data_IF_937385170031
#
_entry.id   IF_937385170031
#
_cell.length_a   1.000
_cell.length_b   1.000
_cell.length_c   1.000
_cell.angle_alpha   90.00
_cell.angle_beta   90.00
_cell.angle_gamma   90.00
#
_symmetry.space_group_name_H-M   'P 1'
#
loop_
_entity.id
_entity.type
_entity.pdbx_description
1 polymer ?
#
# COMPACT_ATOMS: atom_id res chain seq x y z
N UNK A 1 2.15 12.13 -13.57
CA UNK A 1 1.32 10.86 -13.26
C UNK A 1 1.69 10.62 -12.36
N UNK A 2 1.00 9.71 -11.05
CA UNK A 2 1.27 8.63 -9.80
C UNK A 2 2.05 7.65 -10.24
N UNK A 3 2.44 7.65 -9.53
CA UNK A 3 3.72 6.47 -8.78
C UNK A 3 2.86 5.89 -8.07
N UNK A 4 2.42 4.17 -7.79
CA UNK A 4 1.97 3.88 -7.01
C UNK A 4 2.64 2.56 -6.47
N UNK A 5 3.25 2.45 -5.26
CA UNK A 5 4.34 0.83 -5.42
C UNK A 5 3.04 0.24 -4.65
N UNK A 6 3.15 -0.82 -4.90
CA UNK A 6 2.35 -2.32 -4.63
C UNK A 6 2.93 -3.05 -4.05
N UNK A 7 2.71 -3.27 -2.58
CA UNK A 7 3.69 -4.21 -1.75
C UNK A 7 3.14 -5.71 -0.78
N UNK A 8 2.90 -6.80 -1.74
CA UNK A 8 2.29 -7.62 -0.81
C UNK A 8 3.60 -9.26 -1.82
N UNK A 9 3.20 -9.75 -0.94
CA UNK A 9 4.03 -11.31 -1.11
C UNK A 9 3.50 -12.30 -2.17
N UNK A 10 2.04 -12.18 -2.32
CA UNK A 10 1.04 -12.82 -2.91
C UNK A 10 1.41 -12.22 -4.73
N UNK A 11 1.99 -12.67 -5.25
CA UNK A 11 2.09 -12.03 -6.50
C UNK A 11 0.66 -11.99 -7.44
N UNK A 12 0.20 -13.10 -7.44
CA UNK A 12 -1.21 -12.63 -8.23
C UNK A 12 -1.91 -11.78 -7.22
N UNK A 13 -1.73 -10.73 -6.54
CA UNK A 13 -2.46 -10.04 -5.74
C UNK A 13 -1.97 -8.71 -6.38
N UNK A 14 -0.66 -8.79 -6.43
CA UNK A 14 0.29 -7.31 -6.97
C UNK A 14 -0.35 -7.58 -8.77
N UNK A 15 -0.29 -8.59 -9.13
CA UNK A 15 -0.57 -7.92 -10.61
C UNK A 15 -1.97 -8.02 -10.79
N UNK A 16 -2.79 -8.51 -9.96
CA UNK A 16 -4.53 -7.79 -10.10
C UNK A 16 -4.45 -6.44 -9.83
N UNK A 17 -3.92 -5.60 -8.24
CA UNK A 17 -3.46 -4.70 -8.33
C UNK A 17 -2.84 -3.44 -9.47
N UNK A 18 -1.96 -4.57 -9.93
CA UNK A 18 -1.35 -3.44 -11.12
C UNK A 18 -2.64 -3.43 -12.60
N UNK A 19 -2.93 -4.11 -13.00
CA UNK A 19 -3.59 -4.24 -13.72
C UNK A 19 -5.50 -3.24 -13.63
N UNK A 20 -5.84 -3.56 -12.37
CA UNK A 20 -6.55 -2.20 -12.02
C UNK A 20 -6.35 -0.82 -12.11
N UNK A 21 -5.51 -0.89 -11.08
CA UNK A 21 -4.49 0.89 -11.24
C UNK A 21 -3.79 1.29 -12.56
N UNK A 22 -3.16 0.62 -13.37
CA UNK A 22 -2.78 0.75 -14.56
C UNK A 22 -3.70 1.58 -15.66
N UNK A 23 -5.13 1.16 -15.70
CA UNK A 23 -6.53 1.19 -16.11
C UNK A 23 -6.34 2.64 -15.96
N UNK A 24 -6.09 3.12 -14.64
CA UNK A 24 -6.37 4.79 -14.11
C UNK A 24 -5.69 5.76 -14.54
N UNK A 25 -4.46 5.30 -15.26
CA UNK A 25 -3.01 6.24 -15.93
C UNK A 25 -1.95 6.21 -14.82
N UNK A 26 -2.04 4.92 -13.75
CA UNK A 26 -1.43 5.16 -12.59
C UNK A 26 -0.01 4.12 -12.92
N UNK A 27 1.76 4.74 -12.49
CA UNK A 27 2.12 4.34 -12.99
C UNK A 27 2.44 2.94 -11.71
N UNK A 28 2.52 1.92 -12.03
CA UNK A 28 2.47 0.50 -10.95
C UNK A 28 4.14 0.00 -10.47
N UNK A 29 5.05 0.55 -9.35
CA UNK A 29 5.84 -0.38 -8.76
C UNK A 29 5.41 -1.62 -7.78
N UNK A 30 6.13 -2.65 -7.69
CA UNK A 30 5.73 -3.19 -7.58
C UNK A 30 7.37 -4.32 -6.14
N UNK A 31 6.71 -4.38 -5.23
CA UNK A 31 7.58 -5.22 -4.30
C UNK A 31 7.03 -6.43 -3.60
N UNK A 32 7.83 -7.30 -2.63
CA UNK A 32 6.98 -8.49 -2.86
C UNK A 32 7.21 -8.70 -1.05
N UNK A 33 8.08 -7.80 -0.39
CA UNK A 33 8.12 -8.03 1.01
C UNK A 33 8.46 -6.19 1.62
N UNK A 34 8.58 -6.10 2.85
CA UNK A 34 8.72 -4.83 3.25
C UNK A 34 10.24 -4.27 3.44
N UNK A 35 11.19 -5.26 3.15
CA UNK A 35 12.27 -4.82 2.32
C UNK A 35 12.93 -4.04 0.77
N UNK A 36 12.07 -4.88 0.18
CA UNK A 36 11.79 -4.60 -1.12
C UNK A 36 11.30 -2.81 -1.62
N UNK A 37 10.13 -3.11 0.03
CA UNK A 37 9.73 -2.19 -0.66
C UNK A 37 10.47 -0.77 0.22
N UNK A 38 10.83 -0.66 1.23
CA UNK A 38 11.73 0.19 1.27
C UNK A 38 12.82 0.61 0.63
N UNK A 39 13.46 0.13 0.36
CA UNK A 39 14.18 0.03 -0.79
C UNK A 39 14.15 0.78 -2.12
N UNK A 40 12.75 0.05 -3.11
CA UNK A 40 12.09 1.01 -3.37
C UNK A 40 12.17 2.80 -3.37
N UNK A 41 11.70 2.76 -1.96
CA UNK A 41 11.15 3.98 -1.57
C UNK A 41 12.30 5.30 -1.43
N UNK A 42 13.45 4.64 -1.23
CA UNK A 42 14.52 5.27 -1.22
C UNK A 42 15.41 5.62 -2.80
N UNK A 43 14.60 5.19 -3.85
CA UNK A 43 15.42 5.30 -4.86
C UNK A 43 14.44 6.28 -5.79
N UNK A 44 13.16 6.11 -5.57
CA UNK A 44 11.95 6.19 -6.08
C UNK A 44 11.01 7.20 -5.66
N UNK A 45 10.28 8.31 -6.10
CA UNK A 45 9.78 8.72 -5.92
C UNK A 45 8.27 8.41 -6.32
N UNK A 46 7.46 7.86 -4.47
CA UNK A 46 6.29 7.44 -4.44
C UNK A 46 5.23 8.03 -4.45
N UNK A 47 4.46 8.00 -4.67
CA UNK A 47 2.97 8.82 -4.31
C UNK A 47 2.41 8.30 -3.69
N UNK A 48 2.04 6.96 -3.39
CA UNK A 48 1.13 6.35 -2.61
C UNK A 48 1.63 4.80 -2.82
N UNK A 49 1.67 4.28 -1.33
CA UNK A 49 1.86 2.75 -1.10
C UNK A 49 0.95 1.87 -0.52
N UNK A 50 0.40 1.00 -1.50
CA UNK A 50 -0.11 0.07 -0.59
C UNK A 50 0.45 -1.42 0.01
N UNK A 51 -0.10 -1.54 1.00
CA UNK A 51 1.40 -2.72 1.87
C UNK A 51 0.70 -3.62 2.48
N UNK A 52 0.44 -5.02 2.16
CA UNK A 52 -0.06 -5.64 2.98
C UNK A 52 0.49 -6.14 4.13
N UNK A 53 0.04 -6.43 5.20
CA UNK A 53 0.64 -6.73 6.72
C UNK A 53 0.98 -7.43 6.77
N UNK A 54 0.54 -9.39 6.49
CA UNK A 54 1.46 -10.20 6.41
C UNK A 54 2.41 -10.26 5.60
N UNK A 55 3.86 -10.32 5.42
CA UNK A 55 4.65 -10.77 4.72
C UNK A 55 6.24 -11.42 5.64
N UNK A 56 6.88 -11.85 4.66
CA UNK A 56 8.27 -12.43 5.16
C UNK A 56 9.04 -11.38 5.55
N UNK A 57 9.96 -11.69 6.03
CA UNK A 57 11.40 -10.04 6.43
C UNK A 57 10.85 -9.59 6.92
N UNK A 58 10.13 -8.92 6.68
CA UNK A 58 9.92 -7.05 7.38
C UNK A 58 7.99 -7.33 7.13
N UNK A 59 7.14 -7.15 8.20
CA UNK A 59 5.74 -7.40 8.13
C UNK A 59 5.15 -5.81 7.38
N UNK A 60 4.14 -5.35 6.65
CA UNK A 60 3.70 -4.65 6.71
C UNK A 60 3.11 -3.25 8.09
N UNK A 61 2.89 -3.85 8.88
CA UNK A 61 2.86 -3.01 10.10
C UNK A 61 4.62 -2.02 10.38
N UNK A 62 5.47 -2.98 10.52
CA UNK A 62 6.95 -2.79 10.81
C UNK A 62 7.13 -1.56 9.48
N UNK A 63 7.27 -2.23 8.18
CA UNK A 63 7.19 -0.97 7.41
C UNK A 63 6.97 -0.09 7.53
N UNK A 64 5.55 0.03 7.69
CA UNK A 64 5.07 1.77 7.60
C UNK A 64 5.54 2.45 9.25
N UNK A 65 5.93 1.52 10.37
CA UNK A 65 7.21 2.58 10.86
C UNK A 65 7.87 2.94 10.63
N UNK A 66 8.77 2.24 10.26
CA UNK A 66 10.07 2.75 9.43
C UNK A 66 9.93 4.22 8.32
N UNK A 67 8.77 3.23 7.06
CA UNK A 67 8.77 4.67 6.36
C UNK A 67 8.39 6.18 7.41
N UNK A 68 7.22 6.16 8.21
CA UNK A 68 6.32 7.35 8.53
C UNK A 68 7.84 8.02 9.32
N UNK A 69 9.18 7.21 9.69
CA UNK A 69 10.15 8.07 10.19
C UNK A 69 11.06 9.50 9.24
N UNK A 70 10.21 8.92 7.86
CA UNK A 70 10.93 9.91 6.61
C UNK A 70 10.16 9.94 5.94
N UNK A 71 8.89 9.44 5.44
CA UNK A 71 8.27 10.00 4.67
C UNK A 71 6.38 10.30 4.92
N UNK A 72 5.84 11.15 4.56
CA UNK A 72 4.42 11.13 5.18
C UNK A 72 3.62 11.18 3.68
N UNK A 73 4.12 10.29 2.60
CA UNK A 73 3.41 9.77 1.55
C UNK A 73 1.46 8.68 2.38
N UNK A 74 0.83 9.00 1.85
CA UNK A 74 -0.54 8.24 2.03
C UNK A 74 0.20 6.73 1.93
N UNK A 75 -0.60 5.41 2.73
CA UNK A 75 -0.52 4.21 2.78
C UNK A 75 -1.46 3.72 3.46
N UNK A 76 -2.17 2.83 2.18
CA UNK A 76 -3.35 1.85 2.71
C UNK A 76 -2.70 0.67 2.99
N UNK A 77 -3.39 0.09 3.71
CA UNK A 77 -2.81 -1.42 4.41
C UNK A 77 -3.93 -2.20 3.78
N UNK A 78 -3.42 -3.62 3.18
CA UNK A 78 -4.13 -4.63 3.10
C UNK A 78 -4.18 -5.83 4.03
N UNK A 79 -5.66 -5.97 4.56
CA UNK A 79 -5.21 -6.59 5.51
C UNK A 79 -6.76 -8.31 5.25
N UNK A 80 -6.42 -9.31 5.48
CA UNK A 80 -7.47 -10.40 5.90
C UNK A 80 -8.72 -9.67 7.10
N UNK A 81 -9.66 -10.43 6.40
CA UNK A 81 -11.01 -10.07 6.98
C UNK A 81 -11.01 -10.51 8.39
N UNK A 82 -10.04 -11.10 9.03
CA UNK A 82 -10.09 -12.09 10.09
C UNK A 82 -9.37 -10.75 10.73
N UNK A 83 -8.50 -10.09 10.33
CA UNK A 83 -7.32 -9.34 11.16
C UNK A 83 -7.92 -7.87 11.20
N UNK A 84 -8.71 -7.90 12.47
CA UNK A 84 -9.13 -6.35 12.44
C UNK A 84 -7.96 -5.90 13.84
N UNK A 85 -7.39 -6.25 14.26
CA UNK A 85 -6.48 -5.76 15.30
C UNK A 85 -5.27 -5.43 14.50
N UNK A 86 -4.79 -5.85 12.95
CA UNK A 86 -3.84 -5.43 12.53
C UNK A 86 -4.53 -3.85 11.61
N UNK A 87 -5.67 -4.01 11.17
CA UNK A 87 -6.09 -2.89 10.68
C UNK A 87 -5.89 -1.57 11.80
N UNK A 88 -6.49 -1.91 13.33
CA UNK A 88 -6.35 -0.94 14.27
C UNK A 88 -4.91 -0.70 14.38
N UNK A 89 -4.36 -1.21 14.34
CA UNK A 89 -2.43 -1.21 14.80
C UNK A 89 -1.98 -0.26 13.74
N UNK A 90 -2.22 -0.23 12.43
CA UNK A 90 -1.85 0.26 11.27
C UNK A 90 -2.15 1.43 11.30
N UNK A 91 -3.28 1.84 11.34
CA UNK A 91 -3.80 2.86 11.55
C UNK A 91 -3.14 3.97 12.54
N UNK A 92 -2.90 3.82 13.78
CA UNK A 92 -2.34 4.30 14.99
C UNK A 92 -1.30 4.45 14.60
N UNK A 93 0.09 3.56 14.18
CA UNK A 93 1.30 3.99 13.56
C UNK A 93 1.60 4.81 12.34
N UNK A 94 0.56 5.41 11.36
CA UNK A 94 0.40 6.48 10.99
C UNK A 94 -0.43 5.73 9.40
N UNK A 95 -0.91 4.58 9.04
CA UNK A 95 -1.22 4.22 7.69
C UNK A 95 -2.65 5.20 7.60
N UNK A 96 -3.22 5.68 6.31
CA UNK A 96 -4.24 6.27 6.26
C UNK A 96 -5.41 6.36 6.40
N UNK A 97 -5.58 4.61 5.67
CA UNK A 97 -6.78 3.72 5.21
C UNK A 97 -6.25 2.53 5.16
N UNK A 98 -7.10 1.17 4.92
CA UNK A 98 -7.08 0.12 4.61
C UNK A 98 -7.87 -1.08 3.82
N UNK A 99 -7.94 -1.77 3.06
CA UNK A 99 -8.83 -2.34 2.31
C UNK A 99 -8.66 -4.07 2.84
N UNK A 100 -9.74 -4.49 2.96
CA UNK A 100 -9.97 -6.14 3.23
C UNK A 100 -9.72 -6.68 2.21
N UNK A 101 -8.90 -7.82 2.04
CA UNK A 101 -9.12 -8.80 1.45
C UNK A 101 -10.18 -9.97 1.60
N UNK A 102 -10.37 -10.53 0.86
CA UNK A 102 -10.55 -10.56 -0.76
C UNK A 102 -11.33 -8.90 -0.76
N UNK A 103 -10.79 -8.05 -1.94
CA UNK A 103 -11.16 -6.66 -1.80
C UNK A 103 -11.86 -6.41 -3.18
N UNK A 104 -12.73 -5.91 -3.63
CA UNK A 104 -13.31 -4.93 -4.40
C UNK A 104 -13.03 -4.42 -5.15
N UNK A 105 -12.47 -4.51 -6.58
CA UNK A 105 -11.68 -3.17 -7.31
C UNK A 105 -11.85 -1.62 -7.51
N UNK A 106 -13.72 -2.06 -7.76
CA UNK A 106 -14.05 -0.77 -7.55
C UNK A 106 -13.59 0.06 -6.32
N UNK A 107 -13.57 -0.89 -5.09
CA UNK A 107 -13.35 -0.10 -3.79
C UNK A 107 -12.08 0.32 -3.55
N UNK A 108 -11.26 -0.20 -4.36
CA UNK A 108 -9.24 -0.24 -4.28
C UNK A 108 -9.26 1.18 -5.20
N UNK A 109 -9.76 0.94 -6.25
CA UNK A 109 -10.06 1.94 -7.16
C UNK A 109 -10.38 3.17 -6.45
N UNK A 110 -11.26 3.85 -5.87
CA UNK A 110 -12.07 4.84 -5.60
C UNK A 110 -11.24 5.18 -4.07
N UNK A 111 -10.57 3.94 -3.25
CA UNK A 111 -9.60 4.63 -2.32
C UNK A 111 -8.44 5.21 -2.65
N UNK A 112 -7.81 4.84 -3.55
CA UNK A 112 -6.42 5.33 -4.09
C UNK A 112 -6.86 6.52 -4.50
N UNK A 113 -8.03 6.80 -5.48
CA UNK A 113 -8.10 8.42 -5.61
C UNK A 113 -8.49 9.19 -5.01
N UNK A 114 -9.34 8.63 -3.66
CA UNK A 114 -9.48 9.90 -2.28
C UNK A 114 -8.04 9.70 -1.79
N UNK A 115 -6.87 8.88 -1.44
CA UNK A 115 -6.18 9.22 -1.22
C UNK A 115 -4.86 10.25 -1.58
N UNK A 116 -4.93 10.16 -3.18
CA UNK A 116 -4.13 10.86 -3.55
C UNK A 116 -4.54 12.32 -3.97
N UNK A 117 -5.78 12.29 -3.84
CA UNK A 117 -6.79 13.37 -3.67
C UNK A 117 -6.28 14.52 -2.26
N UNK A 118 -6.31 14.12 -1.16
CA UNK A 118 -6.40 14.26 -0.22
C UNK A 118 -4.88 14.65 -0.02
N UNK A 119 -3.57 14.44 -0.32
CA UNK A 119 -2.40 14.51 0.00
C UNK A 119 -1.88 15.63 -1.15
N UNK A 120 -2.67 15.77 -2.43
CA UNK A 120 -2.06 16.76 -3.60
C UNK A 120 -2.98 17.99 -3.72
N UNK A 121 -3.96 17.76 -2.89
CA UNK A 121 -4.69 19.24 -2.49
C UNK A 121 -3.80 20.80 -1.20
#
# INVERSE_FOLDING_TARGET
>A
MYKILVCDDDREIVEAIEIYLSQEGYQILKAYDGIEALEILEKEEVNLLIIDVMMPRLDGIRATLKIREKNSLPIIILSAKSEDTDKILGLNIGADDYITKPFNPLELVARVKSQLRRFNE
#
